data_IF_278249016603
#
_entry.id   IF_278249016603
#
_cell.length_a   1.000
_cell.length_b   1.000
_cell.length_c   1.000
_cell.angle_alpha   90.00
_cell.angle_beta   90.00
_cell.angle_gamma   90.00
#
_symmetry.space_group_name_H-M   'P 1'
#
loop_
_entity.id
_entity.type
_entity.pdbx_description
1 polymer ?
#
# COMPACT_ATOMS: atom_id res chain seq x y z
N UNK A 1 -12.97 49.74 -45.55
CA UNK A 1 -13.23 48.57 -44.98
C UNK A 1 -12.66 47.43 -44.98
N UNK A 2 -11.84 47.03 -43.89
CA UNK A 2 -11.08 45.86 -44.55
C UNK A 2 -12.16 44.53 -43.85
N UNK A 3 -12.59 43.99 -44.76
CA UNK A 3 -12.79 42.64 -44.50
C UNK A 3 -11.99 41.71 -43.91
N UNK A 4 -11.92 41.12 -42.45
CA UNK A 4 -11.46 40.04 -41.99
C UNK A 4 -11.86 38.95 -42.49
N UNK A 5 -11.57 37.88 -43.72
CA UNK A 5 -11.53 36.75 -43.71
C UNK A 5 -11.48 35.79 -42.79
N UNK A 6 -13.00 35.29 -42.21
CA UNK A 6 -12.94 34.11 -41.18
C UNK A 6 -12.78 33.03 -42.00
N UNK A 7 -11.31 32.23 -41.99
CA UNK A 7 -11.33 31.26 -42.58
C UNK A 7 -11.97 29.89 -41.52
N UNK A 8 -13.00 29.32 -42.49
CA UNK A 8 -13.64 28.44 -41.76
C UNK A 8 -12.79 26.60 -41.87
N UNK A 9 -12.63 25.48 -41.28
CA UNK A 9 -12.39 24.37 -41.34
C UNK A 9 -13.51 23.92 -42.22
N UNK A 10 -12.80 22.89 -42.70
CA UNK A 10 -13.19 22.03 -44.00
C UNK A 10 -13.66 20.79 -43.40
N UNK A 11 -14.73 20.47 -43.93
CA UNK A 11 -15.49 19.03 -43.25
C UNK A 11 -14.05 17.92 -43.29
N UNK A 12 -13.70 18.07 -44.38
CA UNK A 12 -12.53 16.65 -45.04
C UNK A 12 -11.43 16.85 -43.96
N UNK A 13 -11.00 17.99 -43.24
CA UNK A 13 -10.16 18.25 -42.63
C UNK A 13 -10.34 17.54 -41.41
N UNK A 14 -11.67 17.81 -40.49
CA UNK A 14 -11.96 17.26 -39.18
C UNK A 14 -12.25 15.75 -39.56
N UNK A 15 -12.69 15.11 -40.58
CA UNK A 15 -13.02 14.39 -40.92
C UNK A 15 -11.26 13.25 -40.75
N UNK A 16 -10.82 13.94 -41.48
CA UNK A 16 -9.53 12.83 -41.65
C UNK A 16 -8.92 13.40 -39.93
N UNK A 17 -8.65 14.35 -39.05
CA UNK A 17 -8.30 13.82 -37.61
C UNK A 17 -8.62 13.50 -36.42
N UNK A 18 -10.50 12.98 -36.62
CA UNK A 18 -10.90 12.07 -35.93
C UNK A 18 -10.57 10.91 -36.08
N UNK A 19 -10.31 10.68 -37.45
CA UNK A 19 -9.99 9.14 -37.83
C UNK A 19 -8.65 9.10 -37.53
N UNK A 20 -7.54 9.58 -37.49
CA UNK A 20 -6.10 9.78 -37.32
C UNK A 20 -6.39 9.80 -35.14
N UNK A 21 -7.03 10.17 -34.76
CA UNK A 21 -7.26 10.75 -33.23
C UNK A 21 -7.74 8.66 -32.96
N UNK A 22 -9.05 8.41 -33.93
CA UNK A 22 -9.27 6.83 -33.58
C UNK A 22 -8.11 5.87 -33.75
N UNK A 23 -7.65 5.65 -34.58
CA UNK A 23 -5.99 4.72 -34.87
C UNK A 23 -5.32 4.53 -33.82
N UNK A 24 -5.45 5.91 -33.39
CA UNK A 24 -4.01 6.04 -32.19
C UNK A 24 -4.93 6.08 -30.75
N UNK A 25 -5.69 5.70 -30.72
CA UNK A 25 -6.62 6.08 -28.99
C UNK A 25 -6.44 4.41 -28.75
N UNK A 26 -6.85 3.29 -30.05
CA UNK A 26 -7.09 1.87 -29.80
C UNK A 26 -5.54 0.99 -29.89
N UNK A 27 -4.37 1.83 -29.79
CA UNK A 27 -2.98 1.10 -29.84
C UNK A 27 -2.74 1.73 -28.24
N UNK A 28 -3.59 3.05 -27.51
CA UNK A 28 -2.90 3.70 -26.53
C UNK A 28 -3.37 3.17 -25.26
N UNK A 29 -4.22 2.53 -25.29
CA UNK A 29 -4.81 2.36 -23.88
C UNK A 29 -3.60 1.35 -23.32
N UNK A 30 -3.75 -0.42 -23.57
CA UNK A 30 -3.15 -0.88 -23.43
C UNK A 30 -1.66 -0.30 -22.80
N UNK A 31 -0.68 0.32 -23.76
CA UNK A 31 0.65 0.59 -23.01
C UNK A 31 0.19 1.69 -21.94
N UNK A 32 -0.67 2.54 -21.89
CA UNK A 32 -1.33 3.25 -20.74
C UNK A 32 -1.47 2.58 -19.60
N UNK A 33 -2.21 1.96 -19.50
CA UNK A 33 -2.44 0.93 -18.10
C UNK A 33 -1.07 0.11 -17.92
N UNK A 34 -0.53 -0.18 -18.56
CA UNK A 34 0.68 -1.14 -17.89
C UNK A 34 1.95 0.25 -17.41
N UNK A 35 1.49 1.53 -18.20
CA UNK A 35 2.56 2.36 -17.45
C UNK A 35 1.87 2.76 -15.82
N UNK A 36 0.53 2.64 -15.48
CA UNK A 36 0.57 2.88 -14.26
C UNK A 36 -0.12 2.19 -13.44
N UNK A 37 -0.02 0.85 -14.05
CA UNK A 37 0.38 -0.77 -12.85
C UNK A 37 1.92 -0.17 -12.47
N UNK A 38 2.94 -0.06 -13.03
CA UNK A 38 4.05 -0.09 -12.39
C UNK A 38 4.61 1.65 -12.23
N UNK A 39 3.44 2.44 -12.01
CA UNK A 39 3.97 3.73 -11.17
C UNK A 39 3.04 3.29 -9.98
N UNK A 40 1.81 2.68 -9.72
CA UNK A 40 1.50 1.85 -8.24
C UNK A 40 2.89 0.92 -7.76
N UNK A 41 2.89 0.00 -8.34
CA UNK A 41 3.91 -0.97 -7.72
C UNK A 41 5.02 -0.01 -7.36
N UNK A 42 5.59 1.36 -8.11
CA UNK A 42 6.59 2.07 -7.41
C UNK A 42 6.13 2.68 -5.82
N UNK A 43 4.52 3.29 -6.00
CA UNK A 43 4.42 3.39 -4.82
C UNK A 43 3.98 2.14 -3.57
N UNK A 44 4.04 1.16 -4.22
CA UNK A 44 3.91 -0.39 -3.02
C UNK A 44 5.06 -0.44 -2.49
N UNK A 45 6.09 -0.16 -3.31
CA UNK A 45 7.51 -0.38 -2.84
C UNK A 45 7.74 0.66 -1.71
N UNK A 46 7.53 2.03 -2.45
CA UNK A 46 7.55 3.13 -1.22
C UNK A 46 7.28 2.90 -0.10
N UNK A 47 5.78 2.91 -0.47
CA UNK A 47 5.11 2.25 1.01
C UNK A 47 5.08 1.10 2.11
N UNK A 48 6.29 0.23 1.36
CA UNK A 48 6.47 -0.84 2.22
C UNK A 48 8.07 -0.47 3.25
N UNK A 49 8.70 0.73 2.35
CA UNK A 49 9.80 1.28 3.08
C UNK A 49 9.50 1.76 3.98
N UNK A 50 8.24 2.96 3.74
CA UNK A 50 7.67 4.06 4.94
C UNK A 50 7.02 3.37 6.13
N UNK A 51 6.54 1.68 5.85
CA UNK A 51 6.19 1.26 6.88
C UNK A 51 7.05 0.69 7.92
N UNK A 52 8.48 0.12 6.95
CA UNK A 52 9.23 -0.63 7.87
C UNK A 52 10.45 0.17 8.56
N UNK A 53 10.41 1.62 8.22
CA UNK A 53 11.27 2.96 9.00
C UNK A 53 10.24 2.54 10.48
N UNK A 54 9.09 2.85 10.03
CA UNK A 54 7.90 2.52 11.94
C UNK A 54 8.16 1.63 12.28
N UNK A 55 8.18 0.44 11.61
CA UNK A 55 8.03 -0.90 12.38
C UNK A 55 9.74 -0.56 13.19
N UNK A 56 10.84 -0.18 12.50
CA UNK A 56 12.02 -0.38 12.89
C UNK A 56 12.09 0.66 14.23
N UNK A 57 11.75 1.82 13.89
CA UNK A 57 11.92 2.74 15.56
C UNK A 57 10.55 2.23 16.43
N UNK A 58 9.66 1.77 16.44
CA UNK A 58 8.77 0.62 17.44
C UNK A 58 9.89 -0.22 18.13
N UNK A 59 10.80 -0.73 17.41
CA UNK A 59 11.73 -1.76 18.02
C UNK A 59 13.19 -1.36 18.77
N UNK A 60 13.25 0.38 17.95
CA UNK A 60 14.72 1.14 18.89
C UNK A 60 13.60 1.16 20.00
N UNK A 61 12.31 1.84 20.36
CA UNK A 61 12.17 2.13 21.50
C UNK A 61 11.65 1.00 22.81
N UNK A 62 10.93 -0.04 21.94
CA UNK A 62 10.78 -1.22 23.11
C UNK A 62 11.28 -2.53 23.11
N UNK A 63 12.70 -2.68 22.25
CA UNK A 63 13.22 -3.50 21.99
C UNK A 63 12.31 -5.54 21.18
N UNK A 64 11.45 -4.58 20.78
CA UNK A 64 10.63 -5.76 20.42
C UNK A 64 9.72 -5.24 19.21
N UNK A 65 9.35 -5.89 18.75
CA UNK A 65 8.32 -5.47 17.23
C UNK A 65 6.98 -5.82 17.29
N UNK A 66 6.24 -4.89 17.36
CA UNK A 66 4.72 -4.74 17.73
C UNK A 66 3.94 -6.13 17.28
N UNK A 67 3.04 -6.77 18.36
CA UNK A 67 2.44 -7.81 17.65
C UNK A 67 1.44 -7.60 16.05
N UNK A 68 1.52 -8.57 15.60
CA UNK A 68 0.67 -7.62 14.52
C UNK A 68 -1.08 -7.51 14.72
N UNK A 69 -1.60 -7.52 15.44
CA UNK A 69 -3.07 -7.53 16.26
C UNK A 69 -2.90 -5.75 17.52
N UNK A 70 -1.33 -5.48 17.42
CA UNK A 70 -1.02 -4.22 17.72
C UNK A 70 -0.82 -3.33 16.73
N UNK A 71 -0.03 -3.46 15.42
CA UNK A 71 0.82 -3.10 14.67
C UNK A 71 -0.16 -1.78 14.26
N UNK A 72 -1.45 -1.45 14.13
CA UNK A 72 -2.30 -0.94 14.32
C UNK A 72 -3.52 -0.24 15.60
N UNK A 73 -2.91 -0.34 16.29
CA UNK A 73 -3.66 -0.26 18.03
C UNK A 73 -4.37 1.10 18.24
N UNK A 74 -3.47 2.18 17.27
CA UNK A 74 -3.35 3.37 18.25
C UNK A 74 -3.34 3.49 19.58
N UNK A 75 -2.39 3.03 20.20
CA UNK A 75 -1.89 2.85 21.73
C UNK A 75 -1.20 3.59 22.41
N UNK A 76 -1.26 4.29 23.11
CA UNK A 76 -0.50 5.35 23.46
C UNK A 76 1.12 4.79 24.53
N UNK A 77 1.89 4.68 23.51
CA UNK A 77 3.27 4.27 24.57
C UNK A 77 4.00 3.61 23.66
N UNK A 78 4.51 3.94 22.45
CA UNK A 78 5.57 3.72 21.53
C UNK A 78 5.51 1.98 20.85
N UNK A 79 4.20 1.15 21.42
CA UNK A 79 3.89 -0.22 21.28
C UNK A 79 3.52 -0.17 19.54
N UNK A 80 3.38 0.89 18.82
CA UNK A 80 2.98 0.68 17.67
C UNK A 80 3.13 1.48 16.72
N UNK A 81 3.29 1.14 15.38
CA UNK A 81 3.36 2.34 14.41
C UNK A 81 2.81 3.70 13.90
N UNK A 82 1.91 3.64 14.66
CA UNK A 82 1.57 4.97 14.44
C UNK A 82 1.85 6.28 15.42
N UNK A 83 2.37 5.94 16.33
CA UNK A 83 3.15 7.07 17.53
C UNK A 83 4.44 7.44 16.53
N UNK A 84 4.49 6.83 15.48
CA UNK A 84 6.07 6.96 14.60
C UNK A 84 5.43 7.31 12.86
N UNK A 85 3.88 7.52 12.25
CA UNK A 85 4.09 7.37 11.70
C UNK A 85 2.53 8.44 11.52
N UNK A 86 2.53 9.57 10.72
CA UNK A 86 1.00 10.18 10.96
C UNK A 86 0.34 9.72 9.90
N UNK A 87 1.00 9.27 8.75
CA UNK A 87 0.08 8.74 7.63
C UNK A 87 0.38 7.46 7.32
N UNK A 88 -0.19 6.24 7.24
CA UNK A 88 -0.35 5.01 7.15
C UNK A 88 -0.60 4.46 5.49
N UNK A 89 0.26 4.52 4.55
CA UNK A 89 -0.23 4.35 3.67
C UNK A 89 -1.34 3.07 3.27
N UNK A 90 -2.38 3.30 2.29
CA UNK A 90 -2.80 2.18 1.70
C UNK A 90 -3.05 1.47 0.53
N UNK A 91 -3.03 0.58 0.20
CA UNK A 91 -2.45 0.14 -1.13
C UNK A 91 -3.53 0.82 -2.38
N UNK A 92 -3.35 1.44 -3.31
CA UNK A 92 -3.91 1.92 -3.98
C UNK A 92 -5.16 1.34 -5.23
N UNK A 93 -5.28 -0.04 -5.07
CA UNK A 93 -6.08 -1.19 -5.00
C UNK A 93 -6.46 -2.50 -4.49
N UNK A 94 -6.15 -1.48 -2.82
CA UNK A 94 -6.72 -2.95 -1.62
C UNK A 94 -7.74 -4.14 -2.05
N UNK A 95 -7.36 -5.07 -1.58
CA UNK A 95 -8.32 -6.16 -2.54
C UNK A 95 -8.19 -6.89 -3.67
N UNK A 96 -8.57 -5.65 -4.67
CA UNK A 96 -8.25 -5.87 -6.06
C UNK A 96 -7.42 -7.03 -6.02
N UNK A 97 -7.56 -7.99 -7.17
CA UNK A 97 -6.62 -9.04 -8.04
C UNK A 97 -5.26 -8.29 -8.42
N UNK A 98 -3.67 -8.40 -7.70
CA UNK A 98 -2.87 -8.78 -8.37
C UNK A 98 -2.40 -9.57 -8.91
N UNK A 99 -1.08 -9.44 -9.79
CA UNK A 99 0.18 -10.88 -9.99
C UNK A 99 -0.13 -11.88 -9.47
N UNK A 100 -0.37 -13.02 -9.58
CA UNK A 100 -0.07 -14.32 -8.72
C UNK A 100 1.22 -15.29 -9.30
N UNK A 101 1.95 -14.80 -10.17
CA UNK A 101 3.31 -14.78 -10.98
C UNK A 101 3.06 -16.57 -11.89
N UNK A 102 1.61 -16.42 -12.11
CA UNK A 102 1.05 -17.77 -13.01
C UNK A 102 0.89 -18.51 -11.81
N UNK A 103 0.50 -18.55 -10.97
CA UNK A 103 0.34 -19.77 -9.67
C UNK A 103 -0.78 -20.50 -9.51
N UNK A 104 -1.68 -20.01 -10.44
CA UNK A 104 -3.39 -20.03 -10.29
C UNK A 104 -4.05 -20.49 -8.95
N UNK A 105 -3.20 -19.16 -7.89
CA UNK A 105 -4.13 -18.90 -6.47
C UNK A 105 -4.25 -17.73 -6.59
N UNK A 106 -5.45 -16.82 -6.57
CA UNK A 106 -5.49 -15.30 -6.67
C UNK A 106 -4.60 -14.44 -5.37
N UNK A 107 -4.24 -13.76 -6.00
CA UNK A 107 -3.46 -12.93 -4.95
C UNK A 107 -4.32 -11.83 -5.01
N UNK A 108 -4.49 -10.72 -3.60
CA UNK A 108 -5.18 -9.32 -3.48
C UNK A 108 -3.62 -9.02 -3.37
N UNK A 109 -3.75 -7.62 -4.20
CA UNK A 109 -3.11 -6.00 -3.72
C UNK A 109 -3.43 -5.37 -2.47
N UNK A 110 -2.50 -5.24 -1.72
CA UNK A 110 -2.39 -4.97 -0.17
C UNK A 110 -0.72 -4.94 0.43
N UNK A 111 -0.83 -4.11 1.62
CA UNK A 111 0.08 -4.41 2.65
C UNK A 111 -0.01 -5.74 3.84
N UNK A 112 0.95 -6.31 3.80
CA UNK A 112 0.35 -7.81 5.20
C UNK A 112 1.96 -7.16 6.06
N UNK A 113 1.55 -7.71 7.08
CA UNK A 113 2.57 -7.55 8.59
C UNK A 113 2.68 -8.45 9.55
N UNK A 114 3.48 -8.73 9.70
CA UNK A 114 3.89 -10.44 10.47
C UNK A 114 4.98 -10.43 11.25
N UNK A 115 4.80 -10.71 12.56
CA UNK A 115 5.55 -10.43 13.22
C UNK A 115 6.09 -11.72 14.18
N UNK A 116 6.92 -11.96 14.62
CA UNK A 116 7.17 -13.74 15.53
C UNK A 116 8.47 -13.34 16.39
N UNK A 117 8.77 -14.39 17.32
CA UNK A 117 10.14 -14.72 18.03
C UNK A 117 11.15 -15.06 17.42
N UNK A 118 12.15 -14.42 16.89
CA UNK A 118 13.47 -14.38 16.13
C UNK A 118 13.96 -15.57 16.49
N UNK A 119 14.60 -16.19 15.34
CA UNK A 119 15.12 -17.71 15.12
C UNK A 119 16.14 -18.26 16.22
N UNK A 120 17.01 -16.73 16.82
CA UNK A 120 17.49 -16.20 17.75
C UNK A 120 16.69 -16.52 19.29
N UNK A 121 16.00 -16.72 19.01
CA UNK A 121 15.16 -17.17 20.43
C UNK A 121 15.00 -15.45 21.33
N UNK A 122 14.78 -14.35 20.68
CA UNK A 122 14.23 -13.29 20.82
C UNK A 122 13.25 -12.49 20.40
N UNK A 123 11.91 -12.64 21.84
CA UNK A 123 10.76 -12.75 21.75
C UNK A 123 10.61 -11.40 20.61
N UNK A 124 9.22 -11.38 19.90
CA UNK A 124 8.82 -10.81 18.80
C UNK A 124 10.04 -9.56 17.73
N UNK A 125 11.23 -10.35 18.02
CA UNK A 125 12.78 -10.09 17.14
C UNK A 125 12.44 -10.09 15.82
N UNK A 126 11.55 -10.64 15.08
CA UNK A 126 11.52 -10.97 13.78
C UNK A 126 10.18 -10.61 13.28
N UNK A 127 10.18 -9.90 12.15
CA UNK A 127 9.57 -9.32 11.45
C UNK A 127 9.28 -9.86 9.78
N UNK A 128 7.86 -9.30 9.03
CA UNK A 128 7.88 -9.37 7.51
C UNK A 128 6.93 -8.00 6.83
N UNK A 129 7.40 -7.22 6.36
CA UNK A 129 6.06 -6.74 5.64
C UNK A 129 6.30 -7.28 4.25
N UNK A 130 5.13 -7.24 3.63
CA UNK A 130 4.96 -7.98 1.72
C UNK A 130 3.56 -7.57 1.37
N UNK A 131 3.99 -7.12 0.22
CA UNK A 131 3.20 -6.43 -0.84
C UNK A 131 3.09 -7.38 -2.22
N UNK A 132 1.94 -7.52 -2.99
CA UNK A 132 1.83 -8.30 -4.12
C UNK A 132 1.49 -7.01 -5.51
N UNK A 133 2.68 -7.65 -6.47
CA UNK A 133 2.60 -6.52 -7.64
C UNK A 133 1.47 -6.70 -8.80
N UNK A 134 1.53 -5.69 -9.68
CA UNK A 134 0.37 -5.71 -10.50
C UNK A 134 0.97 -6.35 -12.16
N UNK A 135 2.25 -5.82 -11.88
CA UNK A 135 3.33 -5.95 -13.01
C UNK A 135 4.21 -7.27 -12.99
N UNK A 136 3.57 -8.16 -14.27
CA UNK A 136 4.44 -9.36 -14.22
C UNK A 136 6.03 -9.20 -14.12
N UNK A 137 6.75 -7.88 -14.70
CA UNK A 137 7.88 -8.22 -14.26
C UNK A 137 8.29 -7.57 -12.55
N UNK A 138 7.54 -6.96 -11.79
CA UNK A 138 8.02 -6.75 -10.34
C UNK A 138 7.91 -7.70 -9.83
N UNK A 139 6.64 -9.10 -10.38
CA UNK A 139 6.77 -10.62 -9.60
C UNK A 139 8.48 -11.22 -10.01
N UNK A 140 8.82 -11.22 -11.17
CA UNK A 140 9.91 -11.16 -11.18
C UNK A 140 11.26 -10.90 -11.08
N UNK A 141 11.21 -9.80 -11.03
CA UNK A 141 12.50 -9.29 -10.36
C UNK A 141 12.40 -8.42 -9.30
N UNK A 142 11.49 -8.72 -8.14
CA UNK A 142 11.24 -7.89 -7.12
C UNK A 142 10.83 -8.18 -5.60
N UNK A 143 9.75 -9.52 -6.79
CA UNK A 143 9.10 -10.35 -5.40
C UNK A 143 9.69 -11.62 -5.23
N UNK A 144 10.39 -12.01 -6.20
CA UNK A 144 11.36 -13.03 -5.96
C UNK A 144 11.85 -13.26 -4.94
N UNK A 145 12.27 -14.75 -3.98
CA UNK A 145 12.71 -15.19 -3.10
C UNK A 145 14.11 -15.45 -2.89
N UNK A 146 14.66 -15.16 -4.19
CA UNK A 146 16.01 -15.01 -4.81
C UNK A 146 16.86 -14.22 -4.70
N UNK A 147 15.72 -13.18 -4.76
CA UNK A 147 15.98 -11.34 -4.84
C UNK A 147 15.87 -10.81 -3.67
N UNK A 148 14.08 -10.76 -3.01
CA UNK A 148 13.94 -10.41 -1.76
C UNK A 148 14.83 -10.56 -0.35
N UNK A 149 14.94 -12.25 -0.34
CA UNK A 149 15.14 -13.34 0.85
C UNK A 149 14.08 -13.47 1.22
N UNK A 150 12.71 -13.68 1.13
CA UNK A 150 11.97 -13.93 1.95
C UNK A 150 11.31 -15.55 1.15
N UNK A 151 10.06 -16.07 1.47
CA UNK A 151 10.08 -17.28 1.30
C UNK A 151 8.58 -17.25 0.49
N UNK A 152 8.47 -16.33 -0.21
CA UNK A 152 7.04 -16.23 -1.52
C UNK A 152 7.97 -15.38 -2.59
N UNK A 153 7.23 -15.81 -4.04
CA UNK A 153 8.17 -16.08 -4.98
C UNK A 153 7.08 -15.03 -5.89
N UNK A 154 6.31 -14.35 -5.14
CA UNK A 154 4.68 -13.32 -5.79
C UNK A 154 4.40 -11.79 -4.73
N UNK A 155 5.27 -12.14 -4.24
CA UNK A 155 4.86 -11.41 -3.12
C UNK A 155 6.56 -10.52 -2.71
N UNK A 156 7.01 -9.17 -2.55
CA UNK A 156 7.55 -9.06 -2.00
C UNK A 156 8.15 -8.96 -0.58
N UNK A 157 8.83 -9.04 -0.25
CA UNK A 157 9.39 -9.34 1.40
C UNK A 157 10.24 -8.12 1.93
N UNK A 158 9.70 -7.53 2.63
CA UNK A 158 10.93 -6.48 3.37
C UNK A 158 11.12 -7.02 5.09
N UNK A 159 11.83 -7.20 5.50
CA UNK A 159 12.40 -7.32 7.24
C UNK A 159 13.44 -8.47 7.69
N UNK A 160 13.13 -8.52 8.70
CA UNK A 160 14.45 -9.76 9.42
C UNK A 160 14.08 -10.82 9.63
N UNK A 161 14.52 -12.38 9.30
CA UNK A 161 14.16 -13.94 9.45
C UNK A 161 13.21 -14.34 8.27
N UNK A 162 12.52 -13.14 7.56
CA UNK A 162 11.19 -13.35 6.45
C UNK A 162 11.30 -15.17 5.96
N UNK A 163 12.52 -15.47 5.59
CA UNK A 163 12.75 -16.98 5.48
C UNK A 163 11.71 -18.16 6.44
N UNK A 164 11.57 -17.32 7.59
CA UNK A 164 11.22 -18.62 8.76
C UNK A 164 9.85 -17.74 8.74
N UNK A 165 9.08 -16.37 8.30
CA UNK A 165 7.60 -15.91 9.05
C UNK A 165 6.99 -17.38 8.21
N UNK A 166 6.50 -18.00 8.46
CA UNK A 166 5.48 -19.00 7.87
C UNK A 166 4.57 -19.02 8.18
N UNK A 167 3.97 -18.67 10.09
CA UNK A 167 2.81 -19.16 10.52
C UNK A 167 2.32 -17.91 11.68
N UNK A 168 3.12 -16.91 11.43
CA UNK A 168 2.91 -15.69 12.29
C UNK A 168 1.40 -15.36 12.21
N UNK A 169 0.70 -14.27 13.57
CA UNK A 169 -0.27 -13.62 13.70
C UNK A 169 -0.15 -12.55 12.29
N UNK A 170 -0.75 -12.18 11.16
CA UNK A 170 -0.83 -11.29 10.26
C UNK A 170 -1.59 -10.22 10.08
N UNK A 171 -1.27 -9.31 10.61
CA UNK A 171 -1.64 -8.10 10.04
C UNK A 171 -2.27 -7.50 8.39
N UNK A 172 -3.45 -7.37 8.25
CA UNK A 172 -3.93 -7.06 6.79
C UNK A 172 -3.96 -5.40 6.84
N UNK A 173 -3.12 -4.32 6.10
CA UNK A 173 -3.10 -3.23 6.31
C UNK A 173 -3.80 -3.07 4.53
N UNK A 174 -5.08 -3.00 4.81
CA UNK A 174 -6.17 -3.25 3.85
C UNK A 174 -6.99 -1.94 3.11
N UNK A 175 -6.78 -0.60 4.03
CA UNK A 175 -6.70 0.69 3.44
C UNK A 175 -6.15 1.74 4.53
N UNK A 176 -5.72 2.79 3.59
CA UNK A 176 -4.50 3.67 4.25
C UNK A 176 -5.48 4.47 5.64
N UNK A 177 -4.52 4.29 6.54
CA UNK A 177 -5.28 4.62 7.70
C UNK A 177 -4.38 6.08 8.88
N UNK A 178 -4.72 6.97 8.99
CA UNK A 178 -4.47 8.17 10.07
C UNK A 178 -4.76 8.36 11.47
N UNK A 179 -3.43 8.55 11.67
CA UNK A 179 -3.69 9.01 13.13
C UNK A 179 -4.69 10.25 13.28
N UNK A 180 -5.68 10.05 13.90
CA UNK A 180 -6.81 11.26 14.29
C UNK A 180 -7.36 11.59 15.75
N UNK A 181 -7.93 12.93 15.74
CA UNK A 181 -9.03 12.83 17.53
C UNK A 181 -10.45 12.29 16.83
N UNK A 182 -11.31 11.92 18.04
CA UNK A 182 -12.49 11.93 17.78
C UNK A 182 -13.03 12.71 18.85
N UNK A 183 -13.95 13.40 18.70
CA UNK A 183 -14.71 14.09 20.37
C UNK A 183 -16.57 13.13 20.68
N UNK A 184 -16.38 12.70 21.94
CA UNK A 184 -18.00 11.79 22.14
C UNK A 184 -18.76 12.43 21.64
N UNK A 185 -19.97 12.10 21.25
CA UNK A 185 -21.26 12.69 20.77
C UNK A 185 -21.80 13.87 22.18
N UNK A 186 -21.63 13.80 23.33
CA UNK A 186 -21.41 14.32 24.62
C UNK A 186 -20.47 15.10 25.23
N UNK A 187 -19.35 15.01 24.60
CA UNK A 187 -17.65 15.65 25.20
C UNK A 187 -17.66 17.14 25.12
N UNK A 188 -17.28 17.79 26.06
CA UNK A 188 -16.10 19.06 26.26
C UNK A 188 -15.42 18.68 25.01
N UNK A 189 -14.77 19.42 24.07
CA UNK A 189 -13.53 19.22 23.24
C UNK A 189 -12.54 19.39 23.52
N UNK A 190 -12.09 19.25 25.28
CA UNK A 190 -11.26 19.18 25.90
C UNK A 190 -10.92 17.33 26.08
N UNK A 191 -11.89 16.78 25.92
CA UNK A 191 -11.89 15.38 25.81
C UNK A 191 -12.15 14.33 24.91
N UNK A 192 -11.20 15.53 23.61
CA UNK A 192 -10.83 14.89 22.38
C UNK A 192 -9.75 12.87 22.95
N UNK A 193 -10.32 12.14 22.17
CA UNK A 193 -9.68 11.01 22.18
C UNK A 193 -8.69 10.48 21.08
N UNK A 194 -7.78 10.10 20.97
CA UNK A 194 -7.01 9.82 19.92
C UNK A 194 -7.51 8.44 19.34
N UNK A 195 -7.39 8.14 17.88
CA UNK A 195 -8.28 7.12 17.14
C UNK A 195 -7.48 6.98 15.85
N UNK A 196 -7.54 5.67 15.21
CA UNK A 196 -7.18 5.27 13.87
C UNK A 196 -7.82 5.17 13.10
N UNK A 197 -8.04 6.39 11.47
CA UNK A 197 -8.60 6.64 11.12
C UNK A 197 -8.47 5.67 9.76
N UNK A 198 -9.28 4.71 9.39
CA UNK A 198 -9.36 3.58 8.24
C UNK A 198 -10.60 4.58 7.31
N UNK A 199 -10.00 5.13 5.90
CA UNK A 199 -11.01 5.37 4.89
C UNK A 199 -11.59 6.21 5.43
N UNK A 200 -11.32 7.25 6.59
CA UNK A 200 -11.92 8.36 7.31
C UNK A 200 -12.82 8.49 8.65
N UNK A 201 -13.23 6.99 8.66
CA UNK A 201 -13.68 6.36 9.67
C UNK A 201 -12.68 5.72 10.93
N UNK A 202 -13.06 6.04 12.01
CA UNK A 202 -12.17 5.54 13.17
C UNK A 202 -12.24 4.26 13.54
N UNK A 203 -11.39 3.39 13.59
CA UNK A 203 -11.73 2.14 14.32
C UNK A 203 -12.55 1.74 15.34
N UNK A 204 -12.90 0.05 15.08
CA UNK A 204 -14.42 0.54 15.40
C UNK A 204 -13.87 0.57 17.51
N UNK A 205 -15.18 0.71 17.88
CA UNK A 205 -14.90 0.77 19.40
C UNK A 205 -14.63 2.10 20.00
N UNK A 206 -13.56 2.94 19.47
CA UNK A 206 -13.08 4.52 20.48
C UNK A 206 -13.75 5.14 20.14
N UNK A 207 -14.77 5.64 19.49
CA UNK A 207 -15.81 7.07 19.42
C UNK A 207 -16.83 7.05 19.26
N UNK A 208 -17.92 6.16 19.91
CA UNK A 208 -18.64 5.68 20.19
C UNK A 208 -19.70 6.14 21.65
#
# INVERSE_FOLDING_TARGET
>A
MNKNIKSGFTLIELLVVITIIGILATGGISVFTAQIEKARDSTRITDLKVLQGGVEQVYQDNSSYPAANEFLSGSAGNTDITDYLEDIPGDPKTGEECNDGGGGTSINCGYSYRAQDATSGVTMGAFELSTAFENSSNVTKKAKNTVDGGNSDVTMELGIDKDTIISAFSGSLSAAAKKGTCTHSNSNPSNATEAIFINGKPSSGICN
#
